data_IF_695183914563
#
_entry.id   IF_695183914563
#
_cell.length_a   1.000
_cell.length_b   1.000
_cell.length_c   1.000
_cell.angle_alpha   90.00
_cell.angle_beta   90.00
_cell.angle_gamma   90.00
#
_symmetry.space_group_name_H-M   'P 1'
#
loop_
_entity.id
_entity.type
_entity.pdbx_description
1 polymer ?
#
# COMPACT_ATOMS: atom_id res chain seq x y z
N UNK A 1 -5.89 -12.59 -9.07
CA UNK A 1 -6.82 -13.08 -8.71
C UNK A 1 -8.26 -12.83 -9.53
N UNK A 2 -8.66 -11.68 -10.21
CA UNK A 2 -9.91 -11.06 -10.56
C UNK A 2 -10.10 -12.21 -11.92
N UNK A 3 -9.13 -12.06 -12.54
CA UNK A 3 -9.01 -12.84 -14.29
C UNK A 3 -8.67 -14.55 -13.36
N UNK A 4 -8.18 -14.58 -12.78
CA UNK A 4 -7.91 -16.01 -12.83
C UNK A 4 -9.10 -17.09 -12.42
N UNK A 5 -10.08 -17.01 -12.91
CA UNK A 5 -11.27 -18.02 -12.67
C UNK A 5 -11.50 -18.53 -11.42
N UNK A 6 -12.70 -18.67 -11.75
CA UNK A 6 -13.38 -19.67 -10.17
C UNK A 6 -12.80 -20.65 -9.12
N UNK A 7 -11.85 -21.27 -10.08
CA UNK A 7 -10.77 -22.34 -8.97
C UNK A 7 -10.16 -21.69 -8.91
N UNK A 8 -10.03 -20.50 -8.34
CA UNK A 8 -9.43 -19.48 -8.01
C UNK A 8 -9.33 -19.09 -6.22
N UNK A 9 -10.52 -19.39 -6.41
CA UNK A 9 -11.32 -19.19 -4.94
C UNK A 9 -11.29 -20.39 -4.02
N UNK A 10 -10.77 -21.68 -4.62
CA UNK A 10 -10.40 -22.75 -3.66
C UNK A 10 -9.38 -22.69 -3.01
N UNK A 11 -9.22 -22.84 -1.54
CA UNK A 11 -8.39 -22.96 -0.30
C UNK A 11 -7.64 -23.94 -0.65
N UNK A 12 -7.40 -25.00 -1.62
CA UNK A 12 -6.46 -26.11 -2.21
C UNK A 12 -5.67 -25.38 -3.06
N UNK A 13 -5.74 -24.17 -3.87
CA UNK A 13 -4.61 -23.60 -4.77
C UNK A 13 -4.27 -22.81 -3.85
N UNK A 14 -2.82 -22.11 -4.55
CA UNK A 14 -1.84 -21.41 -3.72
C UNK A 14 -2.05 -19.82 -3.89
N UNK A 15 -3.29 -19.45 -4.96
CA UNK A 15 -3.40 -18.22 -5.80
C UNK A 15 -4.26 -17.16 -4.69
N UNK A 16 -4.78 -17.57 -4.07
CA UNK A 16 -5.91 -17.03 -3.35
C UNK A 16 -5.08 -16.52 -1.73
N UNK A 17 -4.36 -17.35 -1.26
CA UNK A 17 -3.22 -17.15 -0.06
C UNK A 17 -2.34 -16.34 -0.20
N UNK A 18 -1.85 -16.43 -1.20
CA UNK A 18 -0.98 -14.98 -1.90
C UNK A 18 -1.64 -13.81 -1.92
N UNK A 19 -3.31 -13.84 -2.82
CA UNK A 19 -3.76 -12.73 -3.08
C UNK A 19 -4.25 -11.86 -1.27
N UNK A 20 -4.30 -13.08 -0.71
CA UNK A 20 -5.01 -12.17 0.90
C UNK A 20 -3.28 -11.98 1.91
N UNK A 21 -2.77 -12.44 1.56
CA UNK A 21 -1.58 -12.21 2.46
C UNK A 21 -0.69 -10.45 1.68
N UNK A 22 -0.98 -10.83 0.65
CA UNK A 22 -0.57 -9.24 -0.43
C UNK A 22 -1.19 -8.37 0.35
N UNK A 23 -2.81 -8.17 0.34
CA UNK A 23 -3.60 -7.52 0.79
C UNK A 23 -3.35 -7.14 2.29
N UNK A 24 -3.21 -8.04 3.22
CA UNK A 24 -2.80 -7.97 4.32
C UNK A 24 -1.38 -7.17 5.24
N UNK A 25 -0.38 -7.83 4.06
CA UNK A 25 0.69 -6.75 3.98
C UNK A 25 0.43 -5.13 3.76
N UNK A 26 -0.23 -4.74 3.11
CA UNK A 26 -0.91 -4.06 2.72
C UNK A 26 -1.66 -2.66 3.37
N UNK A 27 -1.98 -3.37 4.50
CA UNK A 27 -2.74 -2.90 5.74
C UNK A 27 -1.35 -2.31 6.53
N UNK A 28 0.02 -2.87 6.43
CA UNK A 28 0.67 -2.42 7.58
C UNK A 28 1.53 -0.54 6.81
N UNK A 29 1.47 0.09 8.01
CA UNK A 29 1.28 1.48 8.74
C UNK A 29 2.42 1.99 7.51
N UNK A 30 3.77 1.45 6.88
CA UNK A 30 4.29 1.76 5.92
C UNK A 30 3.70 2.08 4.24
N UNK A 31 2.85 1.52 4.20
CA UNK A 31 2.07 1.95 2.73
C UNK A 31 0.87 2.71 3.12
N UNK A 32 0.57 3.59 4.26
CA UNK A 32 -0.04 4.74 4.16
C UNK A 32 0.53 5.98 3.46
N UNK A 33 -0.17 5.89 1.99
CA UNK A 33 0.84 7.11 1.04
C UNK A 33 -0.07 8.27 1.29
N UNK A 34 -0.89 8.72 2.05
CA UNK A 34 -1.60 10.13 1.61
C UNK A 34 -0.47 11.50 2.22
N UNK A 35 -0.04 10.85 3.29
CA UNK A 35 0.83 12.27 4.40
C UNK A 35 2.19 12.03 3.43
N UNK A 36 2.86 11.35 3.07
CA UNK A 36 4.11 11.23 2.14
C UNK A 36 4.04 11.78 1.26
N UNK A 37 2.68 11.45 0.17
CA UNK A 37 2.13 12.28 -1.17
C UNK A 37 2.21 13.85 -0.92
N UNK A 38 1.67 14.21 0.02
CA UNK A 38 1.49 15.54 0.46
C UNK A 38 3.07 16.20 0.38
N UNK A 39 3.34 15.39 1.69
CA UNK A 39 5.08 15.93 1.87
C UNK A 39 5.85 16.20 0.46
N UNK A 40 6.60 15.09 -0.08
CA UNK A 40 6.75 14.92 -1.52
C UNK A 40 6.55 16.05 -2.59
N UNK A 41 5.25 15.87 -2.82
CA UNK A 41 5.09 16.81 -3.39
C UNK A 41 4.88 18.61 -2.95
N UNK A 42 4.91 18.80 -1.61
CA UNK A 42 4.92 20.14 -1.19
C UNK A 42 6.56 20.12 -1.47
N UNK A 43 7.48 19.30 -1.53
CA UNK A 43 9.05 19.50 -1.13
C UNK A 43 9.36 19.66 -2.79
N UNK A 44 8.50 19.08 -3.68
CA UNK A 44 8.59 19.39 -5.18
C UNK A 44 8.32 20.61 -5.74
N UNK A 45 7.42 21.39 -5.33
CA UNK A 45 6.81 22.85 -5.37
C UNK A 45 8.26 23.98 -4.58
N UNK A 46 8.54 22.79 -3.86
CA UNK A 46 9.73 24.78 -3.39
C UNK A 46 9.39 24.18 -1.48
N UNK A 47 8.09 23.74 -1.12
CA UNK A 47 7.87 24.04 0.25
C UNK A 47 8.89 23.78 1.29
N UNK A 48 8.47 23.53 2.41
CA UNK A 48 9.42 22.98 3.19
C UNK A 48 8.50 22.05 4.21
N UNK A 49 8.41 20.82 4.30
CA UNK A 49 7.32 19.76 5.21
C UNK A 49 7.87 20.22 6.53
N UNK A 50 6.74 20.46 7.35
CA UNK A 50 7.78 20.51 9.00
C UNK A 50 6.35 18.90 9.80
N UNK A 51 6.95 19.36 11.16
CA UNK A 51 5.73 18.51 12.37
C UNK A 51 5.27 17.23 11.47
N UNK A 52 4.52 16.28 11.49
CA UNK A 52 4.16 14.88 11.42
C UNK A 52 4.00 14.84 9.89
N UNK A 53 4.47 16.11 9.47
CA UNK A 53 4.64 15.82 7.73
C UNK A 53 6.15 15.11 7.40
N UNK A 54 6.58 15.09 8.25
CA UNK A 54 8.56 14.79 8.10
C UNK A 54 8.20 13.46 8.79
N UNK A 55 7.01 12.81 9.12
CA UNK A 55 7.45 11.17 9.82
C UNK A 55 7.90 10.40 8.82
N UNK A 56 8.68 9.44 8.88
CA UNK A 56 9.02 8.32 7.67
C UNK A 56 9.58 8.60 6.57
N UNK A 57 10.26 9.89 7.02
CA UNK A 57 10.85 10.35 5.51
C UNK A 57 12.30 10.71 5.75
#
# INVERSE_FOLDING_TARGET
FARSGGGALQLNTPMQRFWRDAHAGLAHAIHVPGSIFHASTLSQLGGEPQGIHRSMI
#
